data_IF_802926618507
#
_entry.id   IF_802926618507
#
_cell.length_a   1.000
_cell.length_b   1.000
_cell.length_c   1.000
_cell.angle_alpha   90.00
_cell.angle_beta   90.00
_cell.angle_gamma   90.00
#
_symmetry.space_group_name_H-M   'P 1'
#
loop_
_entity.id
_entity.type
_entity.pdbx_description
1 polymer ?
#
# COMPACT_ATOMS: atom_id res chain seq x y z
N UNK A 1 -18.26 17.03 22.37
CA UNK A 1 -18.37 15.58 22.28
C UNK A 1 -18.59 15.28 21.21
N UNK A 2 -18.05 14.02 20.72
CA UNK A 2 -18.29 13.40 19.30
C UNK A 2 -19.35 13.16 18.42
N UNK A 3 -20.29 12.93 18.82
CA UNK A 3 -21.63 12.60 18.76
C UNK A 3 -22.27 14.46 18.26
N UNK A 4 -22.27 15.26 18.78
CA UNK A 4 -22.31 17.02 17.91
C UNK A 4 -21.25 17.23 17.06
N UNK A 5 -20.10 16.73 16.83
CA UNK A 5 -19.75 16.75 15.87
C UNK A 5 -20.33 15.76 14.33
N UNK A 6 -20.29 15.02 15.20
CA UNK A 6 -21.03 14.10 13.67
C UNK A 6 -22.28 14.59 13.76
N UNK A 7 -23.09 15.17 14.53
CA UNK A 7 -24.57 15.92 14.06
C UNK A 7 -24.25 17.35 13.20
N UNK A 8 -22.92 18.09 13.63
CA UNK A 8 -22.95 18.73 12.71
C UNK A 8 -22.44 18.83 11.28
N UNK A 9 -21.43 17.34 11.18
CA UNK A 9 -20.83 16.89 9.96
C UNK A 9 -21.86 16.65 9.09
N UNK A 10 -23.18 16.00 9.50
CA UNK A 10 -24.15 15.78 9.09
C UNK A 10 -25.33 16.60 8.66
N UNK A 11 -25.56 17.57 9.47
CA UNK A 11 -25.93 18.52 8.71
C UNK A 11 -25.35 19.15 7.46
N UNK A 12 -23.79 19.95 7.79
CA UNK A 12 -22.97 20.42 6.85
C UNK A 12 -23.09 19.71 5.31
N UNK A 13 -22.90 18.19 5.91
CA UNK A 13 -22.71 17.49 4.71
C UNK A 13 -24.39 17.22 3.65
N UNK A 14 -25.37 17.49 4.21
CA UNK A 14 -26.77 17.46 3.87
C UNK A 14 -27.46 19.21 3.45
N UNK A 15 -26.29 19.98 3.46
CA UNK A 15 -26.61 21.41 3.19
C UNK A 15 -25.36 21.92 2.16
N UNK A 16 -24.72 20.88 1.40
CA UNK A 16 -23.81 20.14 0.24
C UNK A 16 -22.45 20.92 0.66
N UNK A 17 -22.38 21.34 1.96
CA UNK A 17 -20.82 21.97 2.36
C UNK A 17 -19.79 21.02 3.06
N UNK A 18 -18.93 20.16 1.77
CA UNK A 18 -18.69 19.39 1.92
C UNK A 18 -17.13 19.30 2.66
N UNK A 19 -16.66 20.57 2.44
CA UNK A 19 -15.33 20.97 2.59
C UNK A 19 -15.57 20.81 4.75
N UNK A 20 -16.76 21.84 4.88
CA UNK A 20 -16.85 21.55 6.49
C UNK A 20 -17.47 20.24 6.94
N UNK A 21 -17.72 19.66 6.17
CA UNK A 21 -18.21 18.33 6.67
C UNK A 21 -16.86 17.00 7.03
N UNK A 22 -16.11 17.50 6.32
CA UNK A 22 -15.26 16.61 6.62
C UNK A 22 -13.88 17.08 7.24
N UNK A 23 -14.12 18.10 7.27
CA UNK A 23 -12.89 18.66 8.88
C UNK A 23 -14.05 18.30 10.43
N UNK A 24 -15.17 18.41 10.01
CA UNK A 24 -16.22 17.92 11.44
C UNK A 24 -15.98 16.49 11.79
N UNK A 25 -16.03 16.06 10.70
CA UNK A 25 -15.53 14.03 10.75
C UNK A 25 -14.12 13.99 11.22
N UNK A 26 -13.57 15.03 10.52
CA UNK A 26 -11.98 14.56 11.11
C UNK A 26 -11.58 15.12 12.73
N UNK A 27 -12.57 16.15 12.91
CA UNK A 27 -12.62 16.42 14.62
C UNK A 27 -13.11 15.40 15.22
N UNK A 28 -14.34 14.59 14.68
CA UNK A 28 -15.01 13.81 15.51
C UNK A 28 -14.31 12.24 15.50
N UNK A 29 -13.66 11.91 14.32
CA UNK A 29 -12.84 10.87 14.72
C UNK A 29 -11.58 10.93 15.31
N UNK A 30 -10.84 12.61 15.88
CA UNK A 30 -9.88 12.49 16.77
C UNK A 30 -10.30 12.41 17.84
N UNK A 31 -12.00 12.04 18.38
CA UNK A 31 -12.14 12.06 19.77
C UNK A 31 -12.67 10.39 19.78
N UNK A 32 -13.24 9.72 18.84
CA UNK A 32 -13.74 8.58 18.94
C UNK A 32 -12.89 8.00 17.28
N UNK A 33 -11.72 7.48 17.74
CA UNK A 33 -11.14 6.56 16.30
C UNK A 33 -11.62 5.26 15.81
N UNK A 34 -12.68 4.67 16.66
CA UNK A 34 -13.18 3.37 16.07
C UNK A 34 -14.62 3.38 15.78
N UNK A 35 -14.92 4.08 15.66
CA UNK A 35 -16.62 4.66 15.21
C UNK A 35 -16.13 4.30 13.69
N UNK A 36 -16.71 2.88 13.15
CA UNK A 36 -16.67 2.67 11.66
C UNK A 36 -17.24 3.68 10.98
N UNK A 37 -18.46 4.66 11.46
CA UNK A 37 -19.65 5.16 10.69
C UNK A 37 -19.13 6.32 10.18
N UNK A 38 -17.84 7.04 11.12
CA UNK A 38 -17.26 8.36 10.88
C UNK A 38 -16.59 8.22 9.82
N UNK A 39 -16.17 6.99 9.60
CA UNK A 39 -15.22 6.67 8.35
C UNK A 39 -16.15 6.90 7.12
N UNK A 40 -16.87 6.17 6.95
CA UNK A 40 -18.11 5.50 5.85
C UNK A 40 -18.43 7.10 5.64
N UNK A 41 -19.02 8.10 6.64
CA UNK A 41 -19.86 9.45 6.28
C UNK A 41 -18.31 10.32 5.79
N UNK A 42 -17.48 10.52 6.10
CA UNK A 42 -15.87 11.21 5.56
C UNK A 42 -15.78 10.79 4.15
N UNK A 43 -15.53 9.39 3.88
CA UNK A 43 -15.26 8.37 2.62
C UNK A 43 -16.70 9.17 1.52
N UNK A 44 -17.97 9.24 2.31
CA UNK A 44 -19.02 10.03 1.33
C UNK A 44 -18.76 11.57 0.95
N UNK A 45 -18.25 12.42 1.62
CA UNK A 45 -17.63 13.58 1.69
C UNK A 45 -16.47 14.02 0.65
N UNK A 46 -15.57 12.99 0.81
CA UNK A 46 -14.59 12.65 -0.36
C UNK A 46 -14.97 12.43 -1.39
N UNK A 47 -15.75 11.50 -1.68
CA UNK A 47 -16.42 11.01 -3.21
C UNK A 47 -17.05 12.44 -3.40
N UNK A 48 -17.71 13.22 -2.93
CA UNK A 48 -18.41 14.46 -3.22
C UNK A 48 -17.58 15.78 -3.78
N UNK A 49 -15.96 16.03 -3.03
CA UNK A 49 -15.22 16.36 -3.14
C UNK A 49 -14.02 16.00 -4.20
N UNK A 50 -14.77 14.82 -4.84
CA UNK A 50 -13.44 13.70 -5.70
C UNK A 50 -12.12 13.64 -5.15
N UNK A 51 -12.05 13.70 -3.89
CA UNK A 51 -10.97 12.94 -2.98
C UNK A 51 -10.80 11.51 -2.87
N UNK A 52 -10.72 10.77 -4.54
CA UNK A 52 -11.54 9.33 -4.37
C UNK A 52 -10.14 8.57 -3.83
N UNK A 53 -8.64 8.54 -3.42
CA UNK A 53 -8.45 7.91 -3.02
C UNK A 53 -8.39 7.78 -1.31
N UNK A 54 -8.33 9.11 -0.93
CA UNK A 54 -8.98 9.35 0.92
C UNK A 54 -10.45 8.82 1.23
N UNK A 55 -11.10 8.39 0.22
CA UNK A 55 -12.38 7.78 0.10
C UNK A 55 -12.55 6.59 -0.06
N UNK A 56 -11.51 6.04 -0.67
CA UNK A 56 -11.15 4.44 -0.68
C UNK A 56 -10.45 4.08 0.81
N UNK A 57 -9.47 5.05 1.38
CA UNK A 57 -8.65 4.89 2.30
C UNK A 57 -9.77 4.55 3.77
N UNK A 58 -10.96 5.75 3.91
CA UNK A 58 -12.14 6.10 4.75
C UNK A 58 -12.51 4.86 4.88
N UNK A 59 -12.85 4.60 3.51
CA UNK A 59 -14.04 3.27 3.44
C UNK A 59 -13.50 1.89 3.97
N UNK A 60 -12.28 1.82 3.03
CA UNK A 60 -11.55 0.62 3.78
C UNK A 60 -11.07 0.75 5.70
N UNK A 61 -11.43 1.86 6.19
CA UNK A 61 -10.84 1.92 7.34
C UNK A 61 -11.94 1.46 8.02
N UNK A 62 -13.45 2.15 7.72
CA UNK A 62 -14.64 1.89 8.07
C UNK A 62 -14.98 0.27 8.15
N UNK A 63 -14.22 -0.65 7.24
CA UNK A 63 -14.65 -2.38 6.86
C UNK A 63 -13.63 -2.60 7.76
N UNK A 64 -12.70 -1.80 7.99
CA UNK A 64 -11.37 -2.67 9.20
C UNK A 64 -11.93 -2.57 10.56
N UNK A 65 -12.50 -1.18 11.11
CA UNK A 65 -13.89 -1.45 11.98
C UNK A 65 -15.09 -2.07 12.06
N UNK A 66 -15.73 -2.35 11.57
CA UNK A 66 -17.28 -2.92 10.52
C UNK A 66 -17.20 -3.77 9.33
N UNK A 67 -16.51 -4.94 9.79
CA UNK A 67 -16.62 -5.82 8.14
C UNK A 67 -18.54 -5.79 7.80
N UNK A 68 -19.44 -5.44 8.73
CA UNK A 68 -20.54 -6.15 8.51
C UNK A 68 -21.30 -4.64 7.68
N UNK A 69 -20.67 -3.19 8.06
CA UNK A 69 -21.18 -2.64 7.21
C UNK A 69 -20.97 -2.02 5.65
N UNK A 70 -22.53 -2.68 5.08
CA UNK A 70 -23.00 -2.73 4.08
C UNK A 70 -22.65 -1.63 3.13
N UNK A 71 -22.59 -0.09 3.99
CA UNK A 71 -22.59 0.90 3.28
C UNK A 71 -21.06 1.26 3.19
N UNK A 72 -19.80 0.94 3.67
CA UNK A 72 -18.69 1.10 4.01
C UNK A 72 -17.94 0.50 2.75
N UNK A 73 -18.65 -0.61 2.30
CA UNK A 73 -18.62 -1.33 0.91
C UNK A 73 -18.67 -0.50 -0.60
N UNK A 74 -20.01 -0.20 -0.32
CA UNK A 74 -20.76 0.75 -1.11
C UNK A 74 -19.95 2.36 -1.43
N UNK A 75 -19.29 2.77 -0.26
CA UNK A 75 -18.05 4.15 -0.28
C UNK A 75 -17.15 3.65 -1.35
N UNK A 76 -16.63 2.23 -1.09
CA UNK A 76 -15.35 2.08 -1.62
C UNK A 76 -15.38 1.97 -2.83
N UNK A 77 -16.62 1.38 -3.23
CA UNK A 77 -17.28 0.71 -4.97
C UNK A 77 -17.67 1.92 -5.59
N UNK A 78 -18.16 3.15 -4.82
CA UNK A 78 -18.55 4.19 -5.59
C UNK A 78 -16.96 5.15 -5.84
N UNK A 79 -16.26 5.28 -5.43
CA UNK A 79 -14.49 5.96 -5.51
C UNK A 79 -13.77 5.03 -5.94
N UNK A 80 -14.04 3.81 -6.28
CA UNK A 80 -13.03 2.96 -7.25
C UNK A 80 -13.74 3.27 -8.84
N UNK A 81 -15.15 3.39 -9.26
CA UNK A 81 -15.79 3.52 -9.96
C UNK A 81 -15.59 4.61 -10.59
N UNK A 82 -15.41 5.65 -9.73
CA UNK A 82 -14.62 6.94 -10.45
C UNK A 82 -13.23 6.80 -10.31
N UNK A 83 -12.61 5.98 -9.94
CA UNK A 83 -10.77 5.96 -10.43
C UNK A 83 -10.92 5.18 -11.11
N UNK A 84 -11.56 3.94 -12.27
CA UNK A 84 -11.63 3.53 -12.89
C UNK A 84 -11.41 2.09 -12.71
N UNK A 85 -11.48 1.94 -11.49
CA UNK A 85 -10.83 0.27 -10.81
C UNK A 85 -12.48 -0.47 -10.73
N UNK A 86 -12.98 -0.54 -11.54
CA UNK A 86 -13.98 -1.37 -11.82
C UNK A 86 -13.74 -2.54 -11.60
N UNK A 87 -12.79 -4.01 -11.65
CA UNK A 87 -13.18 -5.06 -10.97
C UNK A 87 -12.50 -4.72 -9.33
N UNK A 88 -12.48 -3.77 -8.82
CA UNK A 88 -11.99 -3.76 -7.49
C UNK A 88 -13.54 -3.18 -6.77
N UNK A 89 -14.44 -2.53 -7.80
CA UNK A 89 -15.81 -2.15 -7.40
C UNK A 89 -16.16 -2.69 -7.13
N UNK A 90 -16.55 -3.61 -8.50
CA UNK A 90 -17.18 -4.71 -8.73
C UNK A 90 -16.95 -5.85 -7.34
N UNK A 91 -15.79 -6.55 -7.05
CA UNK A 91 -15.43 -7.10 -5.62
C UNK A 91 -16.32 -6.34 -4.61
N UNK A 92 -15.85 -5.34 -4.38
CA UNK A 92 -16.33 -4.71 -2.95
C UNK A 92 -18.09 -4.71 -3.09
N UNK A 93 -18.94 -4.18 -4.11
CA UNK A 93 -20.20 -4.49 -4.70
C UNK A 93 -20.86 -5.68 -4.21
N UNK A 94 -20.25 -6.73 -4.47
CA UNK A 94 -20.50 -8.29 -4.24
C UNK A 94 -20.42 -8.74 -2.71
N UNK A 95 -19.68 -8.01 -1.89
CA UNK A 95 -19.21 -8.44 -0.97
C UNK A 95 -20.47 -7.45 -0.23
N UNK A 96 -21.07 -6.34 -0.14
CA UNK A 96 -21.82 -5.63 0.22
C UNK A 96 -23.29 -5.64 -0.04
N UNK A 97 -23.42 -6.29 -1.17
CA UNK A 97 -24.86 -7.20 -1.92
C UNK A 97 -24.97 -8.48 -0.89
N UNK A 98 -23.58 -9.47 -0.63
CA UNK A 98 -24.11 -10.26 0.36
C UNK A 98 -24.81 -9.67 1.80
N UNK A 99 -24.17 -8.78 2.17
CA UNK A 99 -24.46 -8.12 3.62
C UNK A 99 -25.77 -6.95 3.60
N UNK A 100 -26.68 -7.37 2.34
CA UNK A 100 -27.45 -6.17 2.49
C UNK A 100 -28.06 -6.66 1.06
N UNK A 101 -28.76 -7.57 0.49
CA UNK A 101 -29.35 -8.59 -0.84
C UNK A 101 -30.59 -7.64 -1.11
N UNK A 102 -31.61 -7.24 -0.07
CA UNK A 102 -32.72 -6.34 -0.51
C UNK A 102 -32.61 -4.65 -0.92
N UNK A 103 -31.07 -4.01 -1.10
CA UNK A 103 -30.42 -3.22 -1.72
C UNK A 103 -30.08 -3.09 -2.74
N UNK A 104 -30.87 -2.87 -3.56
CA UNK A 104 -31.27 -3.29 -5.61
C UNK A 104 -29.73 -1.88 -6.02
N UNK A 105 -29.63 -1.35 -5.46
CA UNK A 105 -27.89 -0.29 -5.64
C UNK A 105 -26.67 -1.42 -5.87
N UNK A 106 -26.91 -2.20 -5.33
CA UNK A 106 -25.45 -3.14 -5.88
C UNK A 106 -25.85 -3.47 -6.92
N UNK A 107 -27.10 -4.67 -6.97
CA UNK A 107 -26.99 -5.27 -8.31
C UNK A 107 -26.37 -4.40 -9.98
N UNK A 108 -27.28 -2.90 -9.24
CA UNK A 108 -27.07 -1.97 -10.22
C UNK A 108 -25.96 -1.58 -10.97
N UNK A 109 -25.22 -0.96 -9.76
CA UNK A 109 -23.28 -0.74 -10.18
C UNK A 109 -22.64 -2.09 -10.32
N UNK A 110 -22.90 -3.00 -9.96
CA UNK A 110 -22.23 -4.73 -10.17
C UNK A 110 -22.20 -5.12 -11.82
N UNK A 111 -23.77 -4.51 -12.25
CA UNK A 111 -24.10 -4.30 -14.02
C UNK A 111 -23.24 -3.54 -14.14
N UNK A 112 -23.01 -2.41 -14.21
CA UNK A 112 -22.15 -1.33 -14.47
C UNK A 112 -20.82 -1.43 -14.55
N UNK A 113 -20.33 -1.83 -13.45
CA UNK A 113 -19.16 -2.36 -13.40
C UNK A 113 -18.80 -3.38 -14.53
N UNK A 114 -19.62 -4.64 -14.59
CA UNK A 114 -19.30 -5.61 -15.80
C UNK A 114 -19.82 -5.11 -17.09
N UNK A 115 -20.16 -4.06 -17.52
CA UNK A 115 -20.13 -3.34 -19.06
C UNK A 115 -19.35 -2.43 -18.88
N UNK A 116 -18.53 -2.00 -18.09
CA UNK A 116 -17.28 -1.17 -17.77
C UNK A 116 -16.25 -2.10 -18.60
N UNK A 117 -16.05 -3.59 -17.41
CA UNK A 117 -15.09 -4.34 -17.70
C UNK A 117 -15.35 -5.08 -19.08
N UNK A 118 -16.67 -5.01 -19.89
CA UNK A 118 -16.67 -5.60 -21.10
C UNK A 118 -16.08 -4.60 -22.11
N UNK A 119 -16.34 -3.62 -22.11
CA UNK A 119 -15.81 -2.32 -23.03
C UNK A 119 -14.80 -2.14 -22.92
N UNK A 120 -13.57 -1.94 -21.79
CA UNK A 120 -11.91 -2.46 -21.47
C UNK A 120 -11.29 -3.55 -21.82
N UNK A 121 -11.85 -4.75 -21.85
CA UNK A 121 -11.08 -6.31 -22.66
C UNK A 121 -12.29 -6.21 -24.06
N UNK A 122 -12.96 -5.30 -24.78
CA UNK A 122 -13.43 -5.31 -25.95
C UNK A 122 -12.00 -4.68 -27.15
N UNK A 123 -11.12 -3.66 -26.84
CA UNK A 123 -10.69 -2.86 -27.41
C UNK A 123 -9.00 -2.96 -27.99
N UNK A 124 -8.57 -4.64 -26.75
CA UNK A 124 -7.32 -4.37 -27.21
C UNK A 124 -6.91 -5.24 -28.32
N UNK A 125 -6.22 -4.43 -29.17
CA UNK A 125 -5.34 -5.51 -30.33
C UNK A 125 -4.54 -6.74 -29.98
N UNK A 126 -4.39 -7.42 -31.30
CA UNK A 126 -3.83 -8.92 -31.07
C UNK A 126 -2.18 -7.96 -31.77
N UNK A 127 -1.27 -8.56 -31.21
CA UNK A 127 0.15 -8.61 -31.94
C UNK A 127 0.98 -9.03 -30.59
N UNK A 128 1.25 -10.04 -30.57
CA UNK A 128 2.35 -11.19 -30.75
C UNK A 128 3.46 -11.36 -30.25
N UNK A 129 4.24 -12.47 -29.29
CA UNK A 129 4.93 -12.87 -28.73
C UNK A 129 6.31 -13.03 -29.82
N UNK A 130 7.40 -13.01 -29.24
CA UNK A 130 8.76 -13.62 -30.09
C UNK A 130 9.88 -13.88 -29.20
N UNK A 131 10.80 -14.49 -29.69
CA UNK A 131 11.41 -14.98 -28.79
C UNK A 131 12.97 -15.61 -29.05
N UNK A 132 14.41 -14.29 -28.59
CA UNK A 132 15.08 -14.35 -28.32
C UNK A 132 16.40 -14.93 -29.60
N UNK A 133 17.44 -15.57 -29.76
CA UNK A 133 18.63 -15.36 -28.77
C UNK A 133 20.25 -15.32 -28.66
N UNK A 134 21.16 -15.28 -27.46
CA UNK A 134 22.36 -14.86 -27.21
C UNK A 134 23.13 -13.97 -28.30
N UNK A 135 25.04 -14.26 -28.38
CA UNK A 135 25.57 -15.12 -27.43
C UNK A 135 26.83 -14.38 -26.93
N UNK A 136 27.88 -15.45 -26.25
CA UNK A 136 29.19 -15.76 -25.77
C UNK A 136 29.92 -14.31 -24.69
N UNK A 137 30.74 -14.95 -23.67
CA UNK A 137 31.40 -14.47 -22.67
C UNK A 137 32.60 -14.29 -23.62
N UNK A 138 34.10 -14.29 -22.40
CA UNK A 138 34.23 -13.91 -21.26
C UNK A 138 35.26 -12.63 -20.91
N UNK A 139 36.15 -12.73 -20.32
CA UNK A 139 36.84 -13.22 -19.24
C UNK A 139 37.77 -12.58 -18.52
N UNK A 140 38.12 -13.04 -17.02
CA UNK A 140 38.85 -12.29 -16.36
C UNK A 140 39.47 -10.71 -15.27
N UNK A 141 40.15 -10.63 -14.42
CA UNK A 141 40.87 -11.35 -13.72
C UNK A 141 41.34 -11.27 -12.29
N UNK A 142 41.09 -11.44 -11.35
CA UNK A 142 42.29 -11.35 -10.20
C UNK A 142 42.03 -10.19 -8.99
N UNK A 143 42.04 -10.06 -8.08
CA UNK A 143 41.83 -9.85 -6.78
C UNK A 143 42.76 -9.30 -6.10
N UNK A 144 43.23 -8.80 -5.07
CA UNK A 144 43.05 -9.46 -3.82
C UNK A 144 43.02 -8.72 -2.39
N UNK A 145 42.40 -8.86 -1.34
CA UNK A 145 42.20 -8.87 0.26
C UNK A 145 42.83 -7.74 0.84
N UNK A 146 42.35 -7.19 2.01
CA UNK A 146 42.99 -6.89 3.08
C UNK A 146 43.26 -5.37 3.60
N UNK A 147 42.86 -4.65 4.64
CA UNK A 147 43.21 -5.33 6.20
C UNK A 147 42.26 -4.32 6.96
N UNK A 148 41.71 -5.11 7.88
CA UNK A 148 40.66 -3.69 9.18
C UNK A 148 41.60 -3.88 10.58
N UNK A 149 41.11 -2.66 11.57
CA UNK A 149 40.30 -2.70 12.33
C UNK A 149 39.84 -1.19 12.38
N UNK A 150 38.58 -1.37 13.15
CA UNK A 150 37.90 -0.36 14.02
C UNK A 150 38.84 0.06 15.19
N UNK A 151 37.82 1.44 15.63
CA UNK A 151 36.98 1.68 15.44
C UNK A 151 36.25 3.16 15.76
N UNK A 152 35.22 3.33 15.14
CA UNK A 152 33.97 4.42 15.78
C UNK A 152 34.55 6.15 15.44
N UNK A 153 34.17 6.65 14.78
CA UNK A 153 33.23 7.61 14.86
C UNK A 153 31.90 8.19 14.62
N UNK A 154 31.22 8.80 15.20
CA UNK A 154 29.87 9.23 14.89
C UNK A 154 29.99 10.14 13.55
N UNK A 155 28.98 10.00 12.35
CA UNK A 155 29.06 10.86 10.67
C UNK A 155 27.57 10.92 10.79
N UNK A 156 27.37 11.88 10.45
CA UNK A 156 25.89 12.36 9.88
C UNK A 156 25.40 11.83 8.71
N UNK A 157 24.20 11.20 8.32
CA UNK A 157 23.53 10.57 7.10
C UNK A 157 23.59 11.33 5.66
N UNK A 158 24.56 10.97 5.12
CA UNK A 158 25.46 11.42 3.68
C UNK A 158 23.72 11.07 3.06
N UNK A 159 23.63 11.90 2.16
CA UNK A 159 22.58 11.88 1.20
C UNK A 159 23.13 10.59 0.01
N UNK A 160 21.78 9.68 0.10
CA UNK A 160 21.43 8.75 -0.17
C UNK A 160 21.76 8.91 -2.02
N UNK A 161 22.76 8.06 -2.64
CA UNK A 161 23.03 8.68 -4.08
C UNK A 161 22.52 7.86 -5.16
N UNK A 162 21.26 6.99 -4.33
CA UNK A 162 20.64 5.51 -5.51
C UNK A 162 18.89 6.34 -4.88
N UNK A 163 18.66 6.82 -6.73
CA UNK A 163 17.01 7.03 -6.91
C UNK A 163 16.28 5.84 -6.72
N UNK A 164 15.05 5.34 -6.61
CA UNK A 164 14.18 4.66 -7.04
C UNK A 164 12.99 5.08 -7.67
N UNK A 165 12.50 3.96 -8.19
CA UNK A 165 11.13 4.22 -8.90
C UNK A 165 10.03 3.09 -9.07
N UNK A 166 8.60 3.03 -9.08
CA UNK A 166 7.81 1.86 -8.78
C UNK A 166 6.73 1.75 -10.41
N UNK A 167 6.10 0.70 -10.82
CA UNK A 167 5.14 0.67 -11.31
C UNK A 167 4.79 -0.72 -11.17
N UNK A 168 3.47 -0.58 -11.56
CA UNK A 168 2.59 -1.96 -11.11
C UNK A 168 1.53 -2.31 -12.36
N UNK A 169 0.96 -3.47 -12.05
CA UNK A 169 -0.21 -4.25 -12.96
C UNK A 169 -1.14 -5.20 -11.56
N UNK A 170 -2.29 -5.65 -12.27
CA UNK A 170 -2.98 -5.92 -11.50
C UNK A 170 -2.35 -7.16 -10.09
N UNK A 171 -1.58 -7.86 -10.78
CA UNK A 171 -1.20 -8.75 -9.71
C UNK A 171 0.48 -8.92 -9.23
N UNK A 172 1.32 -7.40 -9.81
CA UNK A 172 3.10 -7.28 -9.70
C UNK A 172 3.33 -6.27 -9.87
N UNK A 173 3.80 -5.35 -8.66
CA UNK A 173 4.75 -4.51 -8.17
C UNK A 173 5.97 -4.51 -9.07
N UNK A 174 6.44 -3.67 -9.79
CA UNK A 174 8.10 -3.46 -9.95
C UNK A 174 8.43 -2.34 -9.64
N UNK A 175 9.61 -2.97 -8.36
CA UNK A 175 10.05 -1.83 -7.84
C UNK A 175 11.63 -1.34 -8.52
N UNK A 176 11.99 -0.17 -9.10
CA UNK A 176 13.47 -0.35 -9.96
C UNK A 176 14.47 0.83 -9.28
N UNK A 177 15.19 0.09 -8.47
CA UNK A 177 16.56 0.95 -8.05
C UNK A 177 17.70 1.28 -8.70
N UNK A 178 17.81 2.49 -8.88
CA UNK A 178 19.15 3.15 -10.30
C UNK A 178 20.24 3.04 -9.40
N UNK A 179 20.99 2.02 -9.88
CA UNK A 179 22.32 1.40 -9.16
C UNK A 179 23.25 1.29 -10.02
N UNK A 180 24.17 1.97 -10.66
CA UNK A 180 25.42 2.19 -11.89
C UNK A 180 26.38 1.38 -10.90
N UNK A 181 26.73 0.26 -11.85
CA UNK A 181 28.08 -0.31 -11.26
C UNK A 181 28.21 -1.15 -9.74
N UNK A 182 26.40 -1.94 -9.83
CA UNK A 182 26.74 -2.57 -8.46
C UNK A 182 26.53 -4.04 -9.09
N UNK A 183 28.22 -4.84 -8.42
CA UNK A 183 27.54 -6.38 -8.12
C UNK A 183 26.65 -7.04 -7.96
N UNK A 184 25.67 -8.14 -8.54
CA UNK A 184 25.18 -9.21 -7.64
C UNK A 184 25.37 -9.66 -6.46
N UNK A 185 25.98 -9.78 -5.95
CA UNK A 185 27.01 -10.12 -5.19
C UNK A 185 26.84 -9.13 -3.41
N UNK A 186 26.61 -7.88 -3.88
CA UNK A 186 26.72 -6.73 -3.50
C UNK A 186 24.91 -6.78 -2.87
N UNK A 187 24.33 -7.30 -3.72
CA UNK A 187 22.90 -6.66 -3.49
C UNK A 187 22.19 -7.96 -2.61
N UNK A 188 21.53 -7.85 -1.43
CA UNK A 188 20.78 -8.63 -0.26
C UNK A 188 19.56 -8.13 -0.77
N UNK A 189 18.34 -8.87 -1.02
CA UNK A 189 17.07 -8.97 -0.99
C UNK A 189 16.24 -9.87 -0.52
N UNK A 190 15.60 -9.15 0.99
CA UNK A 190 14.65 -10.25 1.71
C UNK A 190 13.19 -9.48 1.42
N UNK A 191 12.20 -10.58 1.33
CA UNK A 191 10.97 -10.52 1.47
C UNK A 191 10.42 -11.03 2.63
N UNK A 192 9.01 -9.96 3.23
CA UNK A 192 8.01 -10.41 4.20
C UNK A 192 6.60 -9.50 3.70
N UNK A 193 5.94 -10.67 4.81
CA UNK A 193 4.77 -10.30 4.43
C UNK A 193 4.33 -9.05 3.79
N UNK A 194 4.78 -7.76 4.56
CA UNK A 194 4.32 -6.21 3.76
C UNK A 194 5.86 -5.84 3.98
N UNK A 195 6.98 -6.38 3.80
CA UNK A 195 7.94 -5.64 3.87
C UNK A 195 9.00 -6.33 2.82
N UNK A 196 9.74 -4.89 1.87
CA UNK A 196 10.68 -4.93 1.24
C UNK A 196 11.85 -5.37 1.59
N UNK A 197 13.12 -5.60 2.13
CA UNK A 197 14.15 -5.18 2.51
C UNK A 197 15.22 -5.42 1.37
N UNK A 198 15.92 -3.82 1.19
CA UNK A 198 17.45 -4.18 -0.02
C UNK A 198 18.54 -3.82 0.67
N UNK A 199 19.65 -4.40 1.39
CA UNK A 199 20.88 -3.63 1.68
C UNK A 199 21.64 -3.94 0.24
N UNK A 200 22.07 -3.07 -0.23
CA UNK A 200 23.64 -2.84 -1.37
C UNK A 200 24.49 -2.08 -0.25
N UNK A 201 25.61 -3.04 -0.19
CA UNK A 201 27.11 -2.94 0.14
C UNK A 201 27.92 -3.04 -1.14
N UNK A 202 27.97 -2.18 -1.46
CA UNK A 202 29.29 -2.02 -2.67
C UNK A 202 30.56 -1.35 -2.25
N UNK A 203 31.96 -2.19 -2.42
CA UNK A 203 33.00 -1.34 -2.43
C UNK A 203 33.33 0.13 -2.92
N UNK A 204 33.57 0.79 -1.92
CA UNK A 204 34.08 1.99 -2.65
C UNK A 204 32.84 3.05 -2.89
N UNK A 205 31.29 3.01 -2.03
CA UNK A 205 30.48 3.28 -2.07
C UNK A 205 29.69 3.46 -0.64
N UNK A 206 28.83 4.64 -0.31
CA UNK A 206 28.11 4.29 1.47
C UNK A 206 26.91 3.08 0.87
N UNK A 207 26.91 2.55 2.13
CA UNK A 207 26.04 1.12 1.99
C UNK A 207 24.57 1.53 2.46
N UNK A 208 24.00 1.16 1.02
CA UNK A 208 22.56 2.13 0.59
C UNK A 208 21.40 0.70 1.48
N UNK A 209 20.60 1.43 2.21
CA UNK A 209 19.53 0.40 3.07
C UNK A 209 18.36 0.69 2.66
N UNK A 210 17.62 0.54 1.63
CA UNK A 210 15.80 0.08 1.47
C UNK A 210 14.78 -1.00 2.29
N UNK A 211 14.04 -0.33 2.80
CA UNK A 211 13.07 -1.14 3.88
C UNK A 211 12.14 -0.29 3.60
N UNK A 212 11.26 -0.24 2.49
CA UNK A 212 10.16 0.18 2.67
C UNK A 212 9.11 -0.72 3.47
N UNK A 213 7.95 -0.55 4.16
CA UNK A 213 6.78 -0.99 4.71
C UNK A 213 5.97 -0.96 3.63
N UNK A 214 5.55 -2.10 2.55
CA UNK A 214 4.75 -1.66 1.46
C UNK A 214 3.62 -1.28 1.70
N UNK A 215 2.38 -0.66 1.09
CA UNK A 215 1.08 -0.26 0.99
C UNK A 215 0.72 -1.76 1.19
N UNK A 216 0.24 -2.60 0.02
CA UNK A 216 -0.08 -4.06 0.34
C UNK A 216 0.69 -5.05 0.63
N UNK A 217 -0.12 -6.40 1.01
CA UNK A 217 0.35 -7.59 1.22
C UNK A 217 1.28 -7.81 0.19
N UNK A 218 2.64 -9.08 0.48
CA UNK A 218 3.10 -9.58 -0.94
C UNK A 218 2.92 -11.52 -0.91
N UNK A 219 3.17 -11.92 -1.52
CA UNK A 219 3.69 -13.31 -1.69
C UNK A 219 4.94 -13.72 -1.64
N UNK A 220 6.16 -13.84 -0.66
CA UNK A 220 7.43 -14.20 -0.65
C UNK A 220 8.06 -14.76 -1.70
N UNK A 221 7.38 -16.26 -1.88
CA UNK A 221 7.59 -17.66 -2.49
C UNK A 221 7.42 -17.30 -4.30
N UNK A 222 6.61 -16.21 -4.39
CA UNK A 222 6.59 -15.80 -5.71
C UNK A 222 7.38 -14.45 -5.98
N UNK A 223 8.05 -13.45 -5.29
CA UNK A 223 9.16 -12.50 -5.63
C UNK A 223 10.37 -12.64 -6.20
N UNK A 224 10.62 -11.79 -6.98
CA UNK A 224 11.65 -12.17 -7.61
C UNK A 224 12.76 -10.90 -7.86
N UNK A 225 14.40 -10.69 -7.95
CA UNK A 225 14.88 -9.53 -8.38
C UNK A 225 16.06 -9.91 -9.51
N UNK A 226 16.10 -9.05 -10.21
CA UNK A 226 17.23 -9.07 -11.32
C UNK A 226 17.87 -8.27 -11.07
N UNK A 227 19.90 -8.26 -10.74
CA UNK A 227 21.02 -7.30 -10.82
C UNK A 227 21.20 -6.95 -11.89
N UNK A 228 21.36 -5.85 -12.47
CA UNK A 228 21.88 -5.09 -13.74
C UNK A 228 21.90 -4.11 -13.57
N UNK A 229 23.38 -3.78 -14.66
CA UNK A 229 24.88 -2.93 -14.66
C UNK A 229 24.36 -1.21 -14.38
N UNK A 230 22.70 -1.02 -14.77
CA UNK A 230 22.31 0.20 -14.62
C UNK A 230 21.50 0.52 -12.96
N UNK A 231 20.57 -1.11 -12.61
CA UNK A 231 19.60 -0.43 -12.31
C UNK A 231 19.43 -1.93 -10.88
N UNK A 232 18.60 -2.47 -10.40
CA UNK A 232 18.09 -3.45 -9.42
C UNK A 232 16.57 -3.57 -9.89
N UNK A 233 16.03 -4.42 -10.54
CA UNK A 233 14.25 -4.79 -10.44
C UNK A 233 13.91 -5.72 -10.10
N UNK A 234 13.27 -5.44 -8.99
CA UNK A 234 12.61 -6.01 -8.14
C UNK A 234 11.06 -6.18 -8.06
N UNK A 235 10.59 -7.44 -8.38
CA UNK A 235 9.56 -7.98 -8.58
C UNK A 235 8.40 -8.49 -7.89
N UNK A 236 7.65 -7.87 -7.02
CA UNK A 236 6.98 -8.32 -5.95
C UNK A 236 5.33 -8.92 -6.43
N UNK A 237 4.96 -9.87 -6.24
CA UNK A 237 4.27 -10.80 -6.51
C UNK A 237 3.09 -10.30 -5.18
N UNK A 238 1.70 -9.68 -6.11
CA UNK A 238 0.74 -8.94 -4.85
C UNK A 238 0.21 -10.12 -3.78
N UNK A 239 -0.44 -10.28 -2.42
CA UNK A 239 -1.33 -11.14 -2.16
C UNK A 239 -2.64 -10.77 -2.28
N UNK A 240 -2.99 -9.55 -3.26
CA UNK A 240 -4.13 -9.39 -3.21
C UNK A 240 -4.32 -8.41 -4.61
N UNK A 241 -5.50 -8.74 -5.63
CA UNK A 241 -5.35 -7.50 -7.09
C UNK A 241 -6.25 -6.19 -6.51
N UNK A 242 -5.14 -5.54 -5.94
CA UNK A 242 -5.77 -4.55 -5.72
C UNK A 242 -4.54 -3.21 -6.11
N UNK A 243 -4.88 -1.80 -6.38
CA UNK A 243 -3.75 -0.49 -6.54
C UNK A 243 -3.61 -0.19 -5.60
N UNK A 244 -2.17 -0.19 -5.81
CA UNK A 244 -1.49 0.59 -4.58
C UNK A 244 -1.22 2.12 -5.05
N UNK A 245 -1.50 3.14 -4.33
CA UNK A 245 -1.63 4.40 -4.75
C UNK A 245 -0.36 4.84 -4.05
N UNK A 246 0.76 4.20 -3.37
CA UNK A 246 2.35 4.29 -2.89
C UNK A 246 2.66 3.23 -2.66
N UNK A 247 4.13 3.27 -3.21
CA UNK A 247 4.79 2.10 -3.09
C UNK A 247 4.77 1.84 -1.37
N UNK A 248 5.36 3.04 -0.87
CA UNK A 248 5.49 3.05 1.14
C UNK A 248 3.98 2.92 1.81
N UNK A 249 3.61 2.22 2.66
CA UNK A 249 2.80 2.36 3.90
C UNK A 249 3.15 3.73 4.58
N UNK A 250 2.86 4.82 3.89
CA UNK A 250 2.88 6.28 4.28
C UNK A 250 2.36 5.79 6.01
N UNK A 251 2.80 5.90 7.08
CA UNK A 251 2.34 6.18 8.61
C UNK A 251 2.47 7.48 8.83
N UNK A 252 2.56 8.07 8.37
CA UNK A 252 2.18 9.91 8.43
C UNK A 252 0.99 10.23 9.03
N UNK A 253 0.53 9.78 10.31
CA UNK A 253 0.49 10.18 11.75
C UNK A 253 1.66 9.67 12.36
N UNK A 254 3.04 10.43 12.95
CA UNK A 254 4.08 10.15 13.20
C UNK A 254 3.86 9.99 14.82
N UNK A 255 3.92 8.90 15.61
CA UNK A 255 4.35 8.28 16.42
C UNK A 255 5.79 8.62 16.94
N UNK A 256 5.77 8.49 18.66
CA UNK A 256 5.21 8.14 19.68
C UNK A 256 5.53 8.40 20.96
N UNK A 257 4.43 7.62 21.76
CA UNK A 257 5.36 6.96 23.44
C UNK A 257 4.22 6.41 24.10
N UNK A 258 4.65 5.01 24.27
CA UNK A 258 4.26 4.28 24.89
C UNK A 258 4.89 2.90 24.60
N UNK A 259 5.58 1.84 25.27
CA UNK A 259 5.04 1.57 27.12
C UNK A 259 7.08 1.44 27.38
N UNK A 260 7.16 1.17 28.65
CA UNK A 260 8.56 0.60 29.44
C UNK A 260 7.54 -0.46 29.89
N UNK A 261 7.62 -2.37 30.03
CA UNK A 261 7.56 -3.34 30.18
C UNK A 261 8.67 -4.07 31.38
N UNK A 262 8.19 -4.70 32.25
CA UNK A 262 8.54 -5.84 33.08
C UNK A 262 8.10 -5.73 34.26
N UNK A 263 7.55 -6.91 35.16
CA UNK A 263 7.78 -8.27 34.98
C UNK A 263 8.63 -8.22 36.09
N UNK A 264 8.18 -9.68 37.20
CA UNK A 264 8.67 -9.36 38.24
C UNK A 264 8.17 -10.72 39.64
N UNK A 265 7.97 -11.65 39.22
CA UNK A 265 7.80 -13.33 40.12
C UNK A 265 7.25 -13.20 41.55
N UNK A 266 6.81 -14.25 41.81
CA UNK A 266 6.16 -14.26 43.18
C UNK A 266 5.21 -14.01 44.20
N UNK A 267 4.93 -14.22 45.33
CA UNK A 267 4.71 -15.80 46.16
C UNK A 267 3.34 -16.46 45.91
N UNK A 268 3.62 -17.42 46.60
CA UNK A 268 2.21 -18.31 47.36
C UNK A 268 2.22 -17.93 48.91
N UNK A 269 1.30 -18.78 49.26
CA UNK A 269 1.05 -19.24 50.13
C UNK A 269 -0.44 -20.45 50.26
N UNK A 270 0.61 -21.45 51.58
CA UNK A 270 -0.57 -22.56 51.59
C UNK A 270 0.44 -22.83 53.19
N UNK A 271 -0.46 -23.59 54.26
CA UNK A 271 -2.00 -23.93 54.07
C UNK A 271 -3.30 -23.79 54.85
#
# INVERSE_FOLDING_TARGET
MASALETKAKEAYFDDHFELALDLYSQAIGINPKKAELYADRAQANIKLNNLPDAVADANKAIELDPSMSKAYLRKATACMKLEEYQTAKAALETGAALAPEESRFSKLIKECEERIAEENGELPKETLDVVPTNVVPVKDVSSVKDVPDPMTVAAPTKSTYRHEFYQKPEEVVVTIFAKGIPPECVKVDYGEQILSVAVNAPGKDAYHFQPRLFGKIIPDKCRYDVLSTKIEIRLAKAEPIHWTSLEFSMEVAVPQRINVSSGMLISPCP
#
